data_IF_425863218200
#
_entry.id   IF_425863218200
#
_cell.length_a   1.000
_cell.length_b   1.000
_cell.length_c   1.000
_cell.angle_alpha   90.00
_cell.angle_beta   90.00
_cell.angle_gamma   90.00
#
_symmetry.space_group_name_H-M   'P 1'
#
loop_
_entity.id
_entity.type
_entity.pdbx_description
1 polymer ?
#
# COMPACT_ATOMS: atom_id res chain seq x y z
N UNK A 1 -9.29 -24.92 -14.67
CA UNK A 1 -8.25 -25.31 -14.17
C UNK A 1 -7.91 -24.54 -12.56
N UNK A 2 -7.93 -25.07 -11.37
CA UNK A 2 -7.62 -24.20 -10.63
C UNK A 2 -6.21 -23.83 -10.65
N UNK A 3 -5.86 -22.76 -10.46
CA UNK A 3 -4.44 -22.58 -9.95
C UNK A 3 -3.40 -22.57 -8.85
N UNK A 4 -2.61 -23.24 -8.82
CA UNK A 4 -1.67 -23.34 -7.30
C UNK A 4 -0.71 -22.53 -7.40
N UNK A 5 -0.74 -21.08 -6.60
CA UNK A 5 -0.04 -19.82 -6.42
C UNK A 5 0.44 -20.30 -5.22
N UNK A 6 2.18 -20.44 -5.06
CA UNK A 6 3.15 -19.86 -4.40
C UNK A 6 3.39 -18.09 -3.83
N UNK A 7 2.74 -17.87 -3.02
CA UNK A 7 3.13 -16.03 -2.80
C UNK A 7 4.12 -16.24 -1.33
N UNK A 8 5.44 -15.67 -1.90
CA UNK A 8 6.59 -15.78 -1.02
C UNK A 8 6.86 -14.65 -0.37
N UNK A 9 6.86 -14.20 0.70
CA UNK A 9 7.29 -12.70 1.16
C UNK A 9 8.30 -12.49 2.13
N UNK A 10 8.92 -11.59 2.46
CA UNK A 10 9.92 -11.32 3.47
C UNK A 10 9.27 -10.64 4.88
N UNK A 11 8.39 -10.70 4.89
CA UNK A 11 7.18 -9.90 5.87
C UNK A 11 7.01 -10.97 6.79
N UNK A 12 6.65 -10.02 7.97
CA UNK A 12 5.70 -10.48 9.08
C UNK A 12 4.16 -10.66 9.29
N UNK A 13 4.14 -12.17 10.39
CA UNK A 13 2.62 -12.44 9.43
C UNK A 13 2.75 -13.03 10.86
N UNK A 14 1.29 -12.59 11.76
CA UNK A 14 0.28 -11.18 11.73
C UNK A 14 1.26 -9.71 11.73
N UNK A 15 0.69 -8.89 10.91
CA UNK A 15 1.31 -7.66 10.93
C UNK A 15 0.03 -6.56 10.86
N UNK A 16 0.06 -5.56 11.44
CA UNK A 16 -0.73 -4.06 10.54
C UNK A 16 -0.21 -3.53 10.00
N UNK A 17 1.06 -3.68 8.89
CA UNK A 17 1.98 -2.88 7.80
C UNK A 17 1.07 -3.17 6.43
N UNK A 18 1.24 -2.00 6.12
CA UNK A 18 0.35 -1.96 4.92
C UNK A 18 1.01 -3.04 3.57
N UNK A 19 1.76 -3.67 4.23
CA UNK A 19 2.76 -4.52 3.07
C UNK A 19 1.56 -5.83 3.45
N UNK A 20 1.56 -6.16 4.47
CA UNK A 20 0.85 -7.18 4.89
C UNK A 20 -0.62 -7.29 4.92
N UNK A 21 -0.69 -6.43 5.15
CA UNK A 21 -2.77 -6.08 4.78
C UNK A 21 -2.90 -6.00 3.55
N UNK A 22 -1.93 -5.17 2.47
CA UNK A 22 -1.92 -5.50 1.09
C UNK A 22 -1.89 -7.30 0.47
N UNK A 23 -1.26 -7.96 0.92
CA UNK A 23 -0.74 -9.22 0.76
C UNK A 23 -1.87 -10.62 1.01
N UNK A 24 -2.27 -10.10 2.50
CA UNK A 24 -4.20 -11.13 2.53
C UNK A 24 -4.71 -10.50 1.63
N UNK A 25 -5.14 -9.12 1.40
CA UNK A 25 -5.68 -8.36 0.60
C UNK A 25 -5.59 -9.25 -1.18
N UNK A 26 -4.77 -9.13 -1.58
CA UNK A 26 -4.36 -9.64 -2.56
C UNK A 26 -5.12 -11.24 -2.86
N UNK A 27 -4.42 -11.82 -1.83
CA UNK A 27 -4.56 -13.27 -1.47
C UNK A 27 -6.31 -13.81 -1.35
N UNK A 28 -6.76 -13.30 -0.74
CA UNK A 28 -8.65 -13.38 -0.75
C UNK A 28 -9.13 -12.95 -2.09
N UNK A 29 -8.31 -12.17 -3.46
CA UNK A 29 -9.17 -12.41 -4.51
C UNK A 29 -8.77 -13.30 -5.15
N UNK A 30 -7.01 -13.51 -5.26
CA UNK A 30 -6.84 -14.86 -5.46
C UNK A 30 -7.60 -16.13 -5.50
N UNK A 31 -8.29 -16.16 -4.24
CA UNK A 31 -8.70 -17.24 -3.91
C UNK A 31 -10.71 -17.14 -4.42
N UNK A 32 -10.96 -16.00 -4.29
CA UNK A 32 -12.06 -15.38 -4.99
C UNK A 32 -11.95 -16.02 -6.68
N UNK A 33 -11.08 -15.53 -7.26
CA UNK A 33 -10.88 -15.87 -8.74
C UNK A 33 -10.55 -17.65 -8.65
N UNK A 34 -10.71 -18.19 -7.89
CA UNK A 34 -11.11 -19.52 -8.31
C UNK A 34 -9.22 -19.99 -8.24
N UNK A 35 -8.06 -19.17 -7.14
CA UNK A 35 -6.90 -20.14 -7.52
C UNK A 35 -6.80 -20.60 -5.75
N UNK A 36 -5.88 -21.59 -5.76
CA UNK A 36 -5.36 -22.32 -4.53
C UNK A 36 -3.78 -21.52 -3.92
N UNK A 37 -3.72 -21.17 -2.62
CA UNK A 37 -2.48 -19.92 -2.63
C UNK A 37 -2.23 -20.42 -1.25
N UNK A 38 -0.68 -20.59 -1.13
CA UNK A 38 0.11 -20.79 -0.43
C UNK A 38 0.66 -19.80 0.17
N UNK A 39 0.59 -19.14 1.30
CA UNK A 39 1.83 -18.50 1.69
C UNK A 39 2.64 -18.65 2.38
N UNK A 40 3.76 -18.06 2.07
CA UNK A 40 4.96 -18.64 2.82
C UNK A 40 5.95 -17.34 3.32
N UNK A 41 6.58 -17.40 4.56
CA UNK A 41 6.90 -16.19 5.10
C UNK A 41 7.64 -16.40 6.31
N UNK A 42 8.67 -15.42 6.91
CA UNK A 42 9.63 -16.11 8.10
C UNK A 42 9.02 -15.56 9.41
N UNK A 43 9.35 -16.81 10.04
CA UNK A 43 9.17 -16.81 11.53
C UNK A 43 10.02 -16.06 12.22
N UNK A 44 10.73 -14.63 12.34
CA UNK A 44 11.87 -13.85 12.26
C UNK A 44 11.07 -12.88 13.63
N UNK A 45 10.25 -12.73 13.90
CA UNK A 45 9.43 -12.26 15.05
C UNK A 45 9.04 -12.49 15.98
N UNK A 46 8.73 -11.47 17.41
CA UNK A 46 8.09 -12.41 18.50
C UNK A 46 6.77 -12.95 18.32
N UNK A 47 6.34 -11.63 17.52
CA UNK A 47 4.58 -11.61 16.72
C UNK A 47 4.37 -12.31 15.91
N UNK A 48 5.28 -13.42 15.39
CA UNK A 48 5.31 -14.22 14.19
C UNK A 48 4.13 -15.19 14.73
N UNK A 49 3.51 -15.57 13.96
CA UNK A 49 2.41 -16.98 14.11
C UNK A 49 2.62 -18.12 12.73
N UNK A 50 2.64 -19.41 12.82
CA UNK A 50 2.18 -19.85 12.01
C UNK A 50 0.64 -20.64 12.27
N UNK A 51 -0.17 -20.59 13.37
CA UNK A 51 -1.00 -20.36 13.32
C UNK A 51 -2.08 -19.57 11.90
N UNK A 52 -3.18 -20.67 11.57
CA UNK A 52 -4.17 -20.01 10.34
C UNK A 52 -5.09 -19.12 11.60
N UNK A 53 -5.30 -19.92 12.51
CA UNK A 53 -6.49 -19.00 13.50
C UNK A 53 -6.29 -17.82 13.45
N UNK A 54 -4.83 -17.62 14.13
CA UNK A 54 -4.38 -16.25 14.76
C UNK A 54 -4.65 -15.35 13.64
N UNK A 55 -4.07 -16.11 12.68
CA UNK A 55 -3.75 -14.99 11.07
C UNK A 55 -5.57 -14.50 10.69
N UNK A 56 -6.45 -15.56 10.85
CA UNK A 56 -7.72 -14.76 10.34
C UNK A 56 -8.26 -14.27 11.44
N UNK A 57 -7.84 -14.19 12.32
CA UNK A 57 -8.64 -13.41 13.75
C UNK A 57 -7.91 -11.84 13.34
N UNK A 58 -6.73 -11.96 13.71
CA UNK A 58 -6.07 -10.83 13.31
C UNK A 58 -6.48 -9.61 12.00
N UNK A 59 -6.42 -10.58 10.92
CA UNK A 59 -6.81 -9.74 9.86
C UNK A 59 -8.74 -9.84 9.82
N UNK A 60 -9.20 -10.09 10.71
CA UNK A 60 -10.87 -10.55 10.58
C UNK A 60 -11.43 -10.81 9.31
N UNK A 61 -11.28 -12.72 8.94
CA UNK A 61 -10.80 -13.36 7.79
C UNK A 61 -11.33 -14.80 7.93
N UNK A 62 -12.24 -15.46 6.87
CA UNK A 62 -12.07 -16.52 7.16
C UNK A 62 -11.87 -17.08 5.51
N UNK A 63 -10.74 -16.71 5.14
CA UNK A 63 -10.30 -17.36 3.99
C UNK A 63 -9.35 -17.92 3.77
N UNK A 64 -9.50 -19.58 3.18
CA UNK A 64 -9.10 -20.56 3.73
C UNK A 64 -7.79 -20.70 2.46
N UNK A 65 -6.48 -19.86 3.25
CA UNK A 65 -5.61 -20.01 3.01
C UNK A 65 -4.36 -21.16 3.67
N UNK A 66 -3.83 -21.80 2.48
CA UNK A 66 -2.59 -22.34 3.48
C UNK A 66 -1.44 -21.78 4.10
N UNK A 67 -0.97 -21.57 5.15
CA UNK A 67 0.27 -20.77 5.19
C UNK A 67 1.39 -21.88 5.61
N UNK A 68 2.34 -20.78 5.54
CA UNK A 68 3.89 -21.61 5.98
C UNK A 68 4.76 -20.93 6.81
N UNK A 69 4.56 -20.60 7.95
CA UNK A 69 5.88 -20.25 8.50
C UNK A 69 6.92 -20.76 8.34
N UNK A 70 8.37 -20.05 8.09
CA UNK A 70 9.26 -20.36 8.09
C UNK A 70 10.48 -20.21 8.57
N UNK A 71 11.13 -21.00 9.47
CA UNK A 71 12.00 -20.53 10.50
C UNK A 71 13.14 -19.51 10.10
N UNK A 72 13.34 -18.87 11.06
CA UNK A 72 14.10 -17.66 10.49
C UNK A 72 15.40 -17.48 11.76
N UNK A 73 16.76 -18.11 11.47
CA UNK A 73 17.26 -18.35 12.53
C UNK A 73 18.93 -17.81 12.40
N UNK A 74 18.77 -16.16 11.59
CA UNK A 74 19.77 -15.51 11.35
C UNK A 74 19.55 -14.20 11.88
N UNK A 75 20.72 -13.45 11.78
CA UNK A 75 20.46 -12.14 13.14
C UNK A 75 19.34 -11.15 12.12
N UNK A 76 18.61 -10.65 13.34
CA UNK A 76 17.95 -9.54 12.89
C UNK A 76 17.49 -8.46 13.44
N UNK A 77 18.12 -7.12 13.07
CA UNK A 77 18.12 -6.10 13.59
C UNK A 77 18.18 -5.72 15.09
N UNK A 78 19.38 -6.49 15.29
CA UNK A 78 20.25 -6.74 16.88
C UNK A 78 21.67 -6.21 16.64
N UNK A 79 22.12 -5.55 15.75
CA UNK A 79 23.46 -5.11 15.18
C UNK A 79 23.32 -3.74 15.12
N UNK A 80 23.33 -2.92 15.49
CA UNK A 80 22.51 -1.14 15.50
C UNK A 80 23.88 -0.56 14.28
N UNK A 81 25.59 -0.89 14.18
CA UNK A 81 25.94 -0.41 12.87
C UNK A 81 26.03 -1.40 11.92
N UNK A 82 25.84 -2.00 11.43
CA UNK A 82 25.47 -3.39 10.40
C UNK A 82 23.79 -3.42 10.20
N UNK A 83 22.96 -2.67 10.97
CA UNK A 83 21.45 -3.21 10.60
C UNK A 83 21.10 -3.61 9.08
N UNK A 84 21.02 -2.31 8.07
CA UNK A 84 21.07 -2.73 6.73
C UNK A 84 22.11 -4.12 6.00
N UNK A 85 23.31 -3.92 6.47
CA UNK A 85 23.94 -5.43 5.67
C UNK A 85 23.33 -6.70 6.24
N UNK A 86 23.10 -6.95 7.71
CA UNK A 86 22.20 -7.93 8.17
C UNK A 86 21.60 -7.95 7.84
N UNK A 87 20.60 -7.33 7.50
CA UNK A 87 19.04 -7.50 7.03
C UNK A 87 19.72 -8.05 5.65
N UNK A 88 20.44 -7.68 4.53
CA UNK A 88 20.37 -8.19 3.53
C UNK A 88 21.19 -9.73 3.01
N UNK A 89 21.85 -9.55 4.21
CA UNK A 89 22.59 -11.14 4.32
C UNK A 89 21.32 -11.92 5.13
N UNK A 90 20.74 -11.90 6.17
CA UNK A 90 19.84 -12.75 6.94
C UNK A 90 18.63 -12.97 5.88
N UNK A 91 17.77 -12.16 5.33
CA UNK A 91 17.16 -12.09 4.13
C UNK A 91 17.69 -12.91 2.81
N UNK A 92 18.92 -13.14 2.14
CA UNK A 92 19.50 -13.66 1.35
C UNK A 92 19.76 -15.26 1.90
N UNK A 93 20.06 -15.64 2.93
CA UNK A 93 20.13 -16.90 3.81
C UNK A 93 18.89 -17.32 3.70
N UNK A 94 17.63 -16.77 4.28
CA UNK A 94 16.00 -17.25 4.39
C UNK A 94 15.85 -17.74 2.98
N UNK A 95 16.00 -16.46 2.35
CA UNK A 95 15.88 -16.78 0.88
C UNK A 95 15.75 -17.95 0.01
N UNK A 96 17.51 -18.26 0.04
CA UNK A 96 17.97 -19.41 -0.25
C UNK A 96 17.58 -20.96 0.57
N UNK A 97 17.17 -20.98 1.68
CA UNK A 97 16.72 -21.85 2.56
C UNK A 97 15.18 -22.56 2.25
N UNK A 98 14.34 -21.22 1.85
CA UNK A 98 13.24 -21.08 1.27
C UNK A 98 12.70 -21.84 0.30
N UNK A 99 13.35 -20.58 -0.70
CA UNK A 99 13.30 -21.75 -2.20
C UNK A 99 13.80 -23.32 -2.39
N UNK A 100 14.89 -23.16 -1.77
CA UNK A 100 14.67 -24.86 -1.72
C UNK A 100 13.86 -26.05 -1.31
N UNK A 101 12.98 -25.22 -0.57
CA UNK A 101 12.04 -26.35 0.14
C UNK A 101 10.76 -26.31 -0.88
N UNK A 102 10.66 -25.05 -1.68
CA UNK A 102 9.37 -24.84 -2.47
C UNK A 102 10.01 -25.34 -4.16
N UNK A 103 11.15 -25.57 -4.58
CA UNK A 103 11.38 -25.58 -6.10
C UNK A 103 10.82 -26.43 -6.59
N UNK A 104 10.84 -28.06 -6.29
CA UNK A 104 9.65 -29.16 -6.64
C UNK A 104 8.75 -29.13 -6.52
N UNK A 105 8.20 -28.26 -5.58
CA UNK A 105 6.43 -28.42 -5.48
C UNK A 105 5.75 -28.27 -7.06
N UNK A 106 4.50 -28.63 -6.40
CA UNK A 106 3.03 -28.56 -7.70
C UNK A 106 3.25 -27.00 -8.29
N UNK A 107 3.33 -26.19 -7.54
CA UNK A 107 3.00 -24.47 -8.13
C UNK A 107 2.72 -24.54 -9.17
N UNK A 108 1.65 -23.73 -9.58
CA UNK A 108 2.07 -23.07 -11.78
C UNK A 108 2.63 -21.65 -11.39
N UNK A 109 2.97 -20.86 -10.53
CA UNK A 109 3.19 -19.92 -10.62
C UNK A 109 3.63 -19.39 -9.77
N UNK A 110 4.62 -18.63 -9.06
CA UNK A 110 5.32 -18.01 -7.73
C UNK A 110 5.11 -16.22 -7.54
N UNK A 111 4.89 -15.48 -6.49
CA UNK A 111 4.73 -14.57 -6.63
C UNK A 111 5.33 -13.81 -5.64
N UNK A 112 6.32 -12.83 -5.73
CA UNK A 112 7.08 -12.21 -4.53
C UNK A 112 7.36 -11.07 -4.07
N UNK A 113 7.65 -10.21 -3.30
CA UNK A 113 7.94 -8.83 -2.85
C UNK A 113 9.50 -8.53 -3.00
N UNK A 114 10.14 -10.37 -2.45
CA UNK A 114 11.11 -10.33 -2.50
C UNK A 114 12.48 -10.20 -3.56
N UNK A 115 13.27 -9.66 -3.51
CA UNK A 115 14.17 -9.49 -5.03
C UNK A 115 15.27 -10.53 -4.71
N UNK A 116 15.80 -11.45 -3.54
CA UNK A 116 16.28 -12.69 -3.02
C UNK A 116 15.61 -13.98 -3.78
N UNK A 117 13.87 -13.51 -3.15
CA UNK A 117 13.42 -14.84 -3.48
C UNK A 117 13.17 -14.73 -5.12
N UNK A 118 12.69 -13.82 -5.87
CA UNK A 118 12.53 -13.61 -6.88
C UNK A 118 13.85 -14.23 -8.02
N UNK A 119 15.02 -13.69 -7.48
CA UNK A 119 16.70 -14.00 -7.98
C UNK A 119 16.36 -15.57 -7.95
N UNK A 120 16.25 -15.93 -6.75
CA UNK A 120 16.69 -17.51 -6.79
C UNK A 120 15.63 -18.73 -7.23
N UNK A 121 14.49 -18.19 -7.17
CA UNK A 121 12.63 -18.86 -7.84
C UNK A 121 13.59 -18.79 -9.60
N UNK A 122 14.17 -18.36 -9.69
CA UNK A 122 14.20 -17.70 -11.91
C UNK A 122 15.33 -18.99 -12.31
N UNK A 123 16.36 -19.09 -10.82
CA UNK A 123 17.34 -19.75 -11.41
C UNK A 123 16.96 -21.31 -11.13
N UNK A 124 16.10 -22.04 -9.97
CA UNK A 124 15.85 -22.88 -9.71
C UNK A 124 14.70 -23.84 -10.21
N UNK A 125 13.58 -23.08 -10.66
CA UNK A 125 12.44 -23.47 -11.54
C UNK A 125 12.00 -22.79 -12.78
N UNK A 126 11.69 -23.27 -13.48
CA UNK A 126 11.28 -23.05 -14.61
C UNK A 126 9.50 -22.35 -14.78
N UNK A 127 9.02 -22.70 -13.65
CA UNK A 127 7.90 -22.44 -13.40
C UNK A 127 7.84 -20.59 -13.77
N UNK A 128 7.03 -19.68 -13.97
CA UNK A 128 6.77 -18.42 -14.12
C UNK A 128 6.54 -18.07 -12.37
N UNK A 129 7.51 -16.59 -12.68
CA UNK A 129 7.89 -15.78 -11.10
C UNK A 129 7.51 -14.43 -11.61
N UNK A 130 6.40 -14.14 -10.72
CA UNK A 130 6.10 -12.69 -10.63
C UNK A 130 6.88 -11.91 -9.60
N UNK A 131 7.51 -10.72 -10.09
CA UNK A 131 7.96 -9.65 -8.86
C UNK A 131 6.74 -8.47 -9.05
N UNK A 132 6.51 -8.32 -7.49
CA UNK A 132 5.89 -7.12 -7.45
C UNK A 132 6.72 -5.89 -6.88
N UNK A 133 6.67 -4.90 -7.84
CA UNK A 133 8.32 -4.01 -7.96
C UNK A 133 7.41 -2.64 -6.63
N UNK A 134 7.48 -2.32 -5.95
CA UNK A 134 6.94 -0.88 -4.96
C UNK A 134 7.99 -0.38 -4.24
N UNK A 135 9.32 0.05 -4.78
CA UNK A 135 10.17 0.75 -5.00
C UNK A 135 11.48 0.74 -5.04
N UNK A 136 12.33 1.50 -5.63
CA UNK A 136 13.54 1.39 -6.95
C UNK A 136 14.75 1.29 -5.34
N UNK A 137 15.91 0.30 -5.33
CA UNK A 137 17.19 0.24 -4.69
C UNK A 137 18.43 -0.24 -5.55
N UNK A 138 19.75 0.07 -5.60
CA UNK A 138 21.06 -0.37 -6.05
C UNK A 138 20.54 -1.85 -5.73
N UNK A 139 20.24 -2.48 -5.21
CA UNK A 139 20.42 -4.00 -5.44
C UNK A 139 19.31 -4.08 -6.20
N UNK A 140 17.84 -3.97 -5.74
CA UNK A 140 16.82 -4.66 -7.36
C UNK A 140 17.09 -3.88 -8.22
N UNK A 141 17.88 -2.60 -8.95
CA UNK A 141 18.37 -2.28 -9.93
C UNK A 141 19.27 -3.91 -10.50
N UNK A 142 20.20 -4.33 -9.95
CA UNK A 142 21.19 -5.06 -10.52
C UNK A 142 20.23 -6.58 -10.38
N UNK A 143 19.82 -7.15 -9.45
CA UNK A 143 18.90 -8.31 -9.55
C UNK A 143 17.49 -8.22 -10.97
N UNK A 144 16.74 -7.15 -11.24
CA UNK A 144 16.26 -7.07 -12.01
C UNK A 144 16.27 -7.31 -13.62
N UNK A 145 17.88 -6.52 -13.34
CA UNK A 145 18.78 -6.44 -14.42
C UNK A 145 18.95 -7.94 -15.04
N UNK A 146 19.54 -9.10 -14.48
CA UNK A 146 19.78 -10.59 -14.49
C UNK A 146 18.60 -11.15 -14.83
N UNK A 147 17.91 -11.27 -14.02
CA UNK A 147 16.34 -11.77 -13.77
C UNK A 147 15.54 -11.41 -15.13
N UNK A 148 15.61 -10.35 -15.47
CA UNK A 148 14.25 -9.66 -16.68
C UNK A 148 14.65 -10.57 -18.02
N UNK A 149 16.14 -10.81 -18.18
CA UNK A 149 16.55 -11.99 -19.27
C UNK A 149 15.64 -13.26 -19.32
N UNK A 150 15.39 -14.11 -18.07
CA UNK A 150 14.93 -14.74 -18.26
C UNK A 150 13.00 -15.18 -18.94
N UNK A 151 12.72 -16.08 -19.87
CA UNK A 151 11.65 -16.07 -20.48
C UNK A 151 10.02 -16.49 -19.30
N UNK A 152 10.84 -16.76 -18.29
CA UNK A 152 9.74 -17.26 -17.14
C UNK A 152 9.52 -16.09 -16.01
N UNK A 153 10.29 -14.57 -16.24
CA UNK A 153 10.48 -13.57 -15.36
C UNK A 153 9.32 -12.66 -15.90
N UNK A 154 8.43 -12.13 -14.72
CA UNK A 154 7.60 -11.34 -14.78
C UNK A 154 7.74 -10.59 -13.89
N UNK A 155 7.18 -9.11 -14.37
CA UNK A 155 7.41 -7.99 -13.22
C UNK A 155 6.43 -7.05 -13.15
N UNK A 156 5.77 -6.44 -11.97
CA UNK A 156 4.46 -6.16 -12.03
C UNK A 156 4.85 -4.41 -11.32
N UNK A 157 4.81 -3.44 -12.06
CA UNK A 157 5.20 -2.05 -11.54
C UNK A 157 4.01 -1.27 -11.04
N UNK A 158 4.42 -0.24 -9.77
CA UNK A 158 3.12 0.10 -9.73
C UNK A 158 2.55 1.58 -10.16
N UNK A 159 3.34 1.94 -10.84
CA UNK A 159 2.89 3.00 -11.68
C UNK A 159 4.04 3.23 -12.93
N UNK A 160 3.86 3.88 -13.77
CA UNK A 160 4.99 4.44 -15.35
C UNK A 160 6.39 4.48 -14.42
N UNK A 161 6.69 5.74 -14.08
CA UNK A 161 7.50 6.54 -13.57
C UNK A 161 8.79 5.23 -13.01
N UNK A 162 8.31 4.11 -12.17
CA UNK A 162 8.73 2.63 -11.35
C UNK A 162 9.27 2.04 -12.75
N UNK A 163 8.40 1.54 -13.37
CA UNK A 163 8.13 0.90 -14.70
C UNK A 163 10.06 1.59 -15.64
N UNK A 164 9.57 2.61 -15.89
CA UNK A 164 10.93 3.43 -16.87
C UNK A 164 12.13 2.91 -16.22
N UNK A 165 12.06 3.43 -15.10
CA UNK A 165 13.80 3.19 -14.54
C UNK A 165 14.32 1.97 -14.87
N UNK A 166 13.35 0.99 -15.19
CA UNK A 166 13.86 -0.51 -15.78
C UNK A 166 13.78 -0.65 -17.39
N UNK A 167 13.64 0.40 -17.51
CA UNK A 167 12.69 0.23 -19.32
C UNK A 167 14.20 -0.03 -20.16
N UNK A 168 15.56 -0.21 -20.23
CA UNK A 168 16.22 -1.33 -20.53
C UNK A 168 16.12 -2.59 -20.94
N UNK A 169 15.26 -2.89 -20.12
CA UNK A 169 15.29 -4.72 -19.66
C UNK A 169 13.45 -4.82 -19.93
N UNK A 170 12.75 -3.98 -19.85
CA UNK A 170 11.57 -4.06 -19.91
C UNK A 170 10.76 -4.68 -21.05
N UNK A 171 10.12 -5.81 -21.46
CA UNK A 171 9.41 -5.81 -23.00
C UNK A 171 8.18 -5.95 -22.31
N UNK A 172 7.11 -5.66 -23.10
CA UNK A 172 5.06 -6.18 -23.12
C UNK A 172 4.74 -7.09 -22.43
N UNK A 173 5.44 -8.33 -22.55
CA UNK A 173 5.23 -10.10 -22.64
C UNK A 173 6.20 -10.01 -21.29
N UNK A 174 6.86 -9.38 -20.76
CA UNK A 174 7.63 -9.74 -19.17
C UNK A 174 7.38 -8.34 -18.03
N UNK A 175 6.55 -7.74 -18.61
CA UNK A 175 6.18 -5.92 -17.57
C UNK A 175 4.36 -5.48 -17.62
N UNK A 176 3.99 -5.48 -16.80
CA UNK A 176 3.02 -4.48 -16.81
C UNK A 176 2.80 -3.61 -15.36
N UNK A 177 2.32 -2.60 -16.06
CA UNK A 177 1.53 -1.42 -14.90
C UNK A 177 0.81 -1.78 -14.41
N UNK A 178 0.08 -1.90 -12.89
CA UNK A 178 -0.78 -1.96 -12.37
C UNK A 178 -0.91 -1.18 -10.50
N UNK A 179 -1.52 -0.21 -10.63
CA UNK A 179 -1.70 0.30 -9.52
C UNK A 179 -2.05 -0.69 -8.31
N UNK A 180 -1.77 -0.12 -7.56
CA UNK A 180 -2.97 -0.89 -5.84
C UNK A 180 -4.20 -0.64 -6.61
N UNK A 181 -5.24 -1.40 -5.63
CA UNK A 181 -6.72 -1.58 -5.97
C UNK A 181 -7.41 -1.30 -3.98
N UNK A 182 -8.03 -1.70 -4.05
CA UNK A 182 -9.28 -1.39 -3.31
C UNK A 182 -10.60 -2.45 -3.15
N UNK A 183 -10.58 -2.80 -1.62
CA UNK A 183 -11.50 -3.92 -1.43
C UNK A 183 -12.89 -3.45 -1.46
N UNK A 184 -13.58 -3.54 -2.76
CA UNK A 184 -15.16 -3.03 -2.72
C UNK A 184 -15.80 -3.46 -2.03
N UNK A 185 -15.77 -4.62 -0.95
CA UNK A 185 -17.09 -5.60 -0.29
C UNK A 185 -16.77 -4.64 1.13
N UNK A 186 -15.19 -3.85 1.50
CA UNK A 186 -15.61 -3.25 2.46
C UNK A 186 -15.85 -1.62 2.37
N UNK A 187 -16.57 -1.44 1.08
CA UNK A 187 -17.40 0.35 0.58
C UNK A 187 -18.55 0.16 0.12
N UNK A 188 -19.49 -1.40 0.11
CA UNK A 188 -20.69 -1.63 -0.37
C UNK A 188 -21.83 -1.02 -0.02
N UNK A 189 -21.85 -0.18 1.70
CA UNK A 189 -23.16 0.48 1.69
C UNK A 189 -22.23 2.33 1.71
N UNK A 190 -21.50 2.94 0.74
CA UNK A 190 -20.93 4.24 1.41
C UNK A 190 -21.66 5.03 0.53
N UNK A 191 -22.63 4.73 -0.43
CA UNK A 191 -23.46 5.84 -1.78
C UNK A 191 -24.36 6.09 -1.43
N UNK A 192 -25.38 5.51 0.08
CA UNK A 192 -26.12 5.91 0.67
C UNK A 192 -26.27 7.03 1.52
N UNK A 193 -24.95 6.95 2.07
CA UNK A 193 -24.89 7.60 3.12
C UNK A 193 -24.95 9.78 3.48
N UNK A 194 -25.74 10.19 4.27
CA UNK A 194 -25.36 11.42 4.12
C UNK A 194 -24.19 11.75 4.53
N UNK A 195 -23.42 12.93 3.66
CA UNK A 195 -21.88 13.16 3.68
C UNK A 195 -21.88 14.10 5.10
N UNK A 196 -20.73 14.48 6.01
CA UNK A 196 -21.35 15.07 6.86
C UNK A 196 -20.25 16.79 6.47
N UNK A 197 -19.79 17.53 6.87
CA UNK A 197 -19.05 18.30 6.56
C UNK A 197 -17.72 18.10 6.90
N UNK A 198 -17.01 17.22 6.22
CA UNK A 198 -16.31 16.49 6.96
C UNK A 198 -14.76 16.87 6.27
N UNK A 199 -13.44 16.88 6.44
CA UNK A 199 -12.46 16.79 5.79
C UNK A 199 -11.76 15.89 6.66
N UNK A 200 -11.05 14.39 5.51
CA UNK A 200 -10.32 13.36 6.30
C UNK A 200 -8.84 13.46 5.91
N UNK A 201 -8.39 13.41 6.95
CA UNK A 201 -6.83 12.22 6.32
C UNK A 201 -7.23 11.08 7.25
N UNK A 202 -6.48 9.65 6.78
CA UNK A 202 -6.23 8.62 7.65
C UNK A 202 -5.23 8.06 6.91
N UNK A 203 -4.62 7.56 7.96
CA UNK A 203 -3.78 6.40 8.13
C UNK A 203 -2.30 6.77 8.84
N UNK A 204 -1.06 6.14 8.82
CA UNK A 204 -0.50 6.21 9.66
C UNK A 204 0.78 7.81 10.03
N UNK A 205 0.62 8.61 11.00
CA UNK A 205 1.38 10.07 10.85
C UNK A 205 2.89 10.06 10.80
N UNK A 206 3.30 8.38 11.04
CA UNK A 206 4.74 8.46 10.46
C UNK A 206 5.30 7.86 9.70
N UNK A 207 6.30 8.00 8.88
CA UNK A 207 6.75 7.67 7.44
C UNK A 207 8.29 7.30 7.99
N UNK A 208 8.50 5.78 7.65
CA UNK A 208 10.30 5.70 7.73
C UNK A 208 11.11 6.46 8.84
N UNK A 209 10.16 6.39 10.07
CA UNK A 209 10.79 6.83 11.42
C UNK A 209 10.55 8.29 11.25
N UNK A 210 10.05 9.58 10.05
CA UNK A 210 9.80 10.89 10.53
C UNK A 210 8.49 10.95 10.53
N UNK A 211 8.00 11.95 11.30
CA UNK A 211 6.67 12.54 11.38
C UNK A 211 6.24 13.13 10.26
N UNK A 212 4.89 12.57 9.58
CA UNK A 212 4.29 13.62 8.01
C UNK A 212 3.94 15.09 8.62
N UNK A 213 4.04 15.70 7.50
CA UNK A 213 3.55 17.00 7.29
C UNK A 213 2.37 17.56 7.79
N UNK A 214 2.02 17.28 8.90
CA UNK A 214 0.25 16.95 9.44
C UNK A 214 0.23 18.03 10.03
N UNK A 215 0.57 18.52 10.39
CA UNK A 215 0.47 20.88 11.10
C UNK A 215 0.53 21.35 10.11
N UNK A 216 1.09 21.08 8.70
CA UNK A 216 1.07 22.06 7.68
C UNK A 216 -1.06 21.81 7.18
N UNK A 217 -0.83 20.55 7.10
CA UNK A 217 -2.27 20.30 6.57
C UNK A 217 -3.15 21.22 7.67
N UNK A 218 -3.12 20.95 9.16
CA UNK A 218 -4.02 21.94 10.25
C UNK A 218 -3.51 23.26 9.97
N UNK A 219 -2.46 23.85 9.75
CA UNK A 219 -2.27 25.18 9.47
C UNK A 219 -3.46 25.49 8.18
N UNK A 220 -2.97 24.75 7.17
CA UNK A 220 -3.94 25.31 5.76
C UNK A 220 -5.26 25.03 5.96
N UNK A 221 -6.23 23.99 6.35
CA UNK A 221 -7.19 24.18 7.30
C UNK A 221 -7.80 25.86 7.63
N UNK A 222 -6.69 25.48 8.67
CA UNK A 222 -7.45 26.54 9.68
C UNK A 222 -7.41 28.36 8.90
N UNK A 223 -6.65 28.29 8.06
CA UNK A 223 -6.51 29.75 6.77
C UNK A 223 -7.26 29.73 5.99
N UNK A 224 -7.83 28.30 5.64
CA UNK A 224 -9.00 28.38 4.57
C UNK A 224 -10.77 28.87 5.41
N UNK A 225 -11.56 29.09 4.23
CA UNK A 225 -12.56 29.76 4.48
C UNK A 225 -13.49 28.72 5.28
N UNK A 226 -13.01 27.26 5.17
CA UNK A 226 -14.30 25.92 5.48
C UNK A 226 -13.68 25.81 7.13
N UNK A 227 -12.90 26.02 7.70
CA UNK A 227 -12.44 26.23 9.05
C UNK A 227 -14.11 26.57 10.38
N UNK A 228 -14.58 27.56 9.88
CA UNK A 228 -15.69 27.76 10.48
C UNK A 228 -16.37 27.03 10.22
N UNK A 229 -17.12 25.65 9.22
CA UNK A 229 -18.39 25.00 8.31
C UNK A 229 -18.03 24.12 8.36
N UNK A 230 -16.67 23.25 8.23
CA UNK A 230 -16.08 22.04 8.02
C UNK A 230 -15.33 21.38 9.34
N UNK A 231 -15.34 20.53 9.57
CA UNK A 231 -14.54 19.54 10.60
C UNK A 231 -13.26 19.30 9.65
N UNK A 232 -11.75 18.76 10.31
CA UNK A 232 -10.53 18.55 9.83
C UNK A 232 -10.12 17.22 10.62
N UNK A 233 -10.81 15.98 9.95
CA UNK A 233 -10.76 15.19 11.07
C UNK A 233 -9.08 14.15 10.65
N UNK A 234 -8.58 13.81 11.96
CA UNK A 234 -7.21 12.98 11.79
C UNK A 234 -7.00 11.86 12.03
N UNK A 235 -7.39 10.58 11.52
CA UNK A 235 -7.05 9.37 11.85
C UNK A 235 -5.83 8.48 11.75
N UNK A 236 -5.31 8.11 12.68
CA UNK A 236 -4.50 7.29 12.33
C UNK A 236 -3.15 7.47 13.64
N UNK A 237 -2.02 6.73 13.76
CA UNK A 237 -1.08 6.63 14.77
C UNK A 237 0.00 6.90 14.22
N UNK A 238 1.78 6.86 15.07
CA UNK A 238 1.02 6.41 16.70
C UNK A 238 0.68 7.52 17.74
N UNK A 239 0.11 7.30 18.98
CA UNK A 239 -0.33 8.10 19.92
C UNK A 239 0.10 9.31 20.67
N UNK A 240 1.72 8.75 20.58
CA UNK A 240 2.40 9.81 20.79
C UNK A 240 2.49 10.85 19.91
N UNK A 241 2.50 10.60 18.24
CA UNK A 241 2.34 11.69 17.81
C UNK A 241 1.20 12.27 17.68
N UNK A 242 -0.05 11.52 17.82
CA UNK A 242 -1.20 11.90 17.71
C UNK A 242 -1.87 13.12 18.88
N UNK A 243 -1.06 12.42 19.93
CA UNK A 243 -1.28 14.13 21.45
C UNK A 243 -0.52 14.71 20.88
N UNK A 244 0.87 14.48 20.73
CA UNK A 244 1.92 15.85 20.01
C UNK A 244 0.99 16.81 19.03
N UNK A 245 0.03 16.00 18.33
CA UNK A 245 -0.93 17.24 17.36
C UNK A 245 -2.19 17.69 18.11
N UNK A 246 -2.34 16.90 18.80
CA UNK A 246 -3.46 17.87 19.79
C UNK A 246 -3.02 18.99 20.56
N UNK A 247 -1.61 18.44 21.57
CA UNK A 247 -1.24 20.06 22.03
C UNK A 247 -0.98 21.09 21.58
N UNK A 248 -0.52 20.56 19.83
CA UNK A 248 0.22 21.79 18.66
C UNK A 248 -1.83 22.24 18.60
N UNK A 249 -2.66 21.39 18.40
CA UNK A 249 -3.53 22.38 18.22
C UNK A 249 -4.53 23.07 18.98
N UNK A 250 -4.32 22.89 20.43
CA UNK A 250 -4.62 23.91 21.70
C UNK A 250 -4.11 24.63 22.31
N UNK A 251 -2.52 24.86 21.78
CA UNK A 251 -1.30 25.54 21.60
C UNK A 251 -1.49 26.63 20.64
N UNK A 252 -2.31 26.55 19.55
CA UNK A 252 -1.92 27.25 18.10
C UNK A 252 -3.75 27.77 17.67
N UNK A 253 -4.61 27.77 18.41
CA UNK A 253 -5.92 27.67 17.72
C UNK A 253 -7.20 27.17 18.52
N UNK A 254 -7.94 28.50 18.72
CA UNK A 254 -9.26 27.81 19.63
C UNK A 254 -10.17 27.51 18.35
N UNK A 255 -10.19 26.15 18.04
CA UNK A 255 -10.30 25.69 16.81
C UNK A 255 -11.48 24.10 17.39
N UNK A 256 -12.43 23.95 17.56
CA UNK A 256 -12.91 22.74 18.43
C UNK A 256 -13.45 22.40 16.96
N UNK A 257 -13.26 22.72 15.56
CA UNK A 257 -13.52 21.72 14.02
C UNK A 257 -12.39 21.09 13.51
N UNK A 258 -10.97 21.06 15.00
CA UNK A 258 -10.20 19.92 14.13
C UNK A 258 -9.79 18.93 15.24
N UNK A 259 -10.78 17.61 14.63
CA UNK A 259 -10.50 16.36 15.49
C UNK A 259 -8.98 15.40 15.13
N UNK A 260 -8.26 15.54 16.07
CA UNK A 260 -7.27 14.31 16.24
C UNK A 260 -7.66 13.17 17.32
N UNK A 261 -8.20 12.25 16.21
CA UNK A 261 -8.64 11.05 16.89
C UNK A 261 -8.23 10.06 17.02
N UNK A 262 -6.66 9.65 16.71
CA UNK A 262 -6.02 8.92 16.87
C UNK A 262 -5.77 7.55 16.21
N UNK A 263 -5.69 6.81 16.87
CA UNK A 263 -5.35 5.27 15.98
C UNK A 263 -7.13 4.56 15.98
N UNK A 264 -7.51 4.27 15.18
CA UNK A 264 -9.49 3.84 15.26
C UNK A 264 -9.15 2.27 14.53
N UNK A 265 -10.32 1.66 15.24
CA UNK A 265 -10.65 0.09 14.40
C UNK A 265 -10.79 0.57 13.22
N UNK A 266 -10.40 -0.62 12.17
CA UNK A 266 -10.47 -0.50 10.75
C UNK A 266 -12.22 -0.24 10.45
N UNK A 267 -13.30 -0.74 11.08
CA UNK A 267 -14.61 -0.34 11.21
C UNK A 267 -15.00 0.87 11.21
N UNK A 268 -14.87 1.31 12.45
CA UNK A 268 -14.60 3.21 12.75
C UNK A 268 -14.29 3.94 11.71
N UNK A 269 -12.84 3.55 11.44
CA UNK A 269 -12.22 4.12 10.68
C UNK A 269 -13.08 4.53 8.91
N UNK A 270 -13.55 3.20 8.57
CA UNK A 270 -14.22 3.30 7.29
C UNK A 270 -15.61 3.81 7.41
N UNK A 271 -16.46 4.00 8.92
CA UNK A 271 -17.65 4.52 9.03
C UNK A 271 -17.35 6.00 8.74
N UNK A 272 -16.33 6.55 9.17
CA UNK A 272 -15.57 8.21 8.85
C UNK A 272 -15.19 8.47 7.37
N UNK A 273 -14.78 7.69 6.74
CA UNK A 273 -14.29 7.60 5.48
C UNK A 273 -15.62 7.98 4.60
N UNK A 274 -16.10 6.61 4.75
CA UNK A 274 -18.18 6.62 4.12
C UNK A 274 -18.88 8.10 4.55
N UNK A 275 -18.76 8.76 5.77
CA UNK A 275 -19.29 10.22 5.71
C UNK A 275 -18.66 11.38 5.39
N UNK A 276 -17.44 11.27 5.31
CA UNK A 276 -16.60 12.37 4.59
C UNK A 276 -16.76 12.76 3.49
N UNK A 277 -16.36 14.08 3.02
CA UNK A 277 -16.39 14.48 1.55
C UNK A 277 -15.14 14.65 0.91
N UNK A 278 -14.44 15.10 1.55
CA UNK A 278 -13.06 15.35 1.01
C UNK A 278 -12.20 14.73 1.83
N UNK A 279 -10.97 13.61 1.28
CA UNK A 279 -10.25 13.15 1.34
C UNK A 279 -8.52 13.60 0.93
N UNK A 280 -8.03 14.02 1.95
CA UNK A 280 -6.28 14.52 2.01
C UNK A 280 -5.48 13.66 1.91
N UNK A 281 -4.43 13.51 0.58
CA UNK A 281 -2.94 13.21 1.20
C UNK A 281 -1.67 14.37 0.99
N UNK A 282 -1.49 13.68 2.53
CA UNK A 282 0.04 14.32 2.59
C UNK A 282 1.21 13.34 2.74
N UNK A 283 2.18 14.00 1.90
CA UNK A 283 2.95 13.03 1.15
C UNK A 283 4.32 14.25 1.42
N UNK A 284 5.56 13.96 1.25
CA UNK A 284 6.87 14.55 1.19
C UNK A 284 7.67 14.40 -0.09
N UNK A 285 8.02 15.63 -1.15
CA UNK A 285 8.79 15.35 -2.03
C UNK A 285 10.23 15.22 -1.98
N UNK A 286 10.68 15.34 -0.50
CA UNK A 286 11.84 14.60 -0.22
C UNK A 286 12.43 13.10 0.05
N UNK A 287 11.41 12.65 -0.08
CA UNK A 287 11.34 11.06 -0.32
C UNK A 287 10.49 10.63 -2.14
N UNK A 288 11.71 10.20 -2.71
CA UNK A 288 11.68 9.91 -3.60
C UNK A 288 10.81 8.96 -4.24
N UNK A 289 9.90 8.01 -3.38
CA UNK A 289 9.28 7.14 -3.32
C UNK A 289 7.62 7.73 -3.10
N UNK A 290 7.70 8.61 -2.52
CA UNK A 290 6.70 9.15 -2.20
C UNK A 290 6.19 9.95 -3.26
N UNK A 291 7.26 10.62 -4.25
CA UNK A 291 7.20 11.85 -5.33
C UNK A 291 7.04 11.41 -6.47
N UNK A 292 7.64 9.86 -6.68
CA UNK A 292 7.65 9.19 -7.79
C UNK A 292 6.85 8.16 -8.04
N UNK A 293 7.09 7.40 -7.04
CA UNK A 293 6.59 5.60 -7.67
C UNK A 293 5.35 5.17 -6.61
N UNK A 294 4.78 6.00 -5.79
CA UNK A 294 3.73 5.91 -4.98
C UNK A 294 2.68 4.93 -5.78
N UNK A 295 1.84 4.58 -5.26
CA UNK A 295 0.57 4.35 -5.42
C UNK A 295 0.05 4.31 -3.65
N UNK A 296 -0.91 5.19 -3.42
CA UNK A 296 -1.35 5.28 -1.84
C UNK A 296 -2.73 4.64 -2.12
N UNK A 297 -2.88 3.28 -1.40
CA UNK A 297 -4.12 2.72 -1.19
C UNK A 297 -5.17 3.44 -0.51
N UNK A 298 -4.74 4.86 0.32
CA UNK A 298 -6.20 5.73 1.07
C UNK A 298 -6.38 6.08 -0.58
N UNK A 299 -5.76 6.17 -1.27
CA UNK A 299 -6.30 7.20 -2.74
C UNK A 299 -7.67 6.32 -3.29
N UNK A 300 -7.09 5.21 -3.08
CA UNK A 300 -8.80 4.12 -3.90
C UNK A 300 -9.14 3.87 -2.47
N UNK A 301 -9.26 4.21 -1.51
CA UNK A 301 -10.44 4.00 -0.68
C UNK A 301 -11.30 5.47 -0.39
N UNK A 302 -10.48 6.49 -1.06
CA UNK A 302 -11.24 7.90 -0.68
C UNK A 302 -12.34 7.87 -2.20
N UNK A 303 -11.90 7.26 -3.17
CA UNK A 303 -12.13 7.15 -4.39
C UNK A 303 -13.43 6.16 -3.85
N UNK A 304 -13.60 4.93 -3.33
CA UNK A 304 -14.36 3.90 -3.10
C UNK A 304 -15.51 4.06 -2.35
N UNK A 305 -15.17 5.56 -1.34
CA UNK A 305 -15.75 6.20 -0.62
C UNK A 305 -16.86 7.65 -1.19
N UNK A 306 -16.54 7.69 -2.26
CA UNK A 306 -16.84 8.51 -2.77
C UNK A 306 -16.61 10.32 -2.19
N UNK A 307 -15.19 10.25 -2.48
CA UNK A 307 -14.69 11.72 -2.08
C UNK A 307 -14.08 11.91 -2.67
N UNK A 308 -13.98 13.88 -3.13
CA UNK A 308 -13.08 14.54 -3.52
C UNK A 308 -11.73 14.17 -2.98
N UNK A 309 -10.35 14.11 -3.89
CA UNK A 309 -9.24 13.96 -3.60
C UNK A 309 -8.17 15.48 -3.45
N UNK A 310 -8.03 15.84 -2.46
CA UNK A 310 -6.48 16.77 -1.87
C UNK A 310 -5.46 16.65 -2.23
N UNK A 311 -4.62 16.61 -2.78
CA UNK A 311 -3.05 15.91 -3.10
C UNK A 311 -2.26 16.64 -3.31
N UNK A 312 -0.48 16.76 -3.07
CA UNK A 312 0.39 17.66 -3.85
C UNK A 312 0.63 17.14 -4.74
N UNK A 313 0.80 18.19 -6.04
CA UNK A 313 0.88 18.14 -7.27
C UNK A 313 2.14 16.99 -7.51
N UNK A 314 2.19 15.61 -6.95
CA UNK A 314 3.65 14.68 -7.61
C UNK A 314 3.25 14.02 -8.87
N UNK A 315 4.37 13.77 -9.75
CA UNK A 315 4.31 12.79 -10.81
C UNK A 315 3.56 11.18 -10.97
N UNK A 316 3.73 10.92 -9.12
CA UNK A 316 3.05 9.67 -8.63
C UNK A 316 1.44 10.38 -8.33
N UNK A 317 1.19 10.77 -8.27
CA UNK A 317 -0.60 11.12 -8.11
C UNK A 317 -0.60 11.78 -9.57
N UNK A 318 0.19 12.29 -10.30
CA UNK A 318 -0.76 12.59 -12.18
C UNK A 318 -1.05 10.89 -12.64
N UNK A 319 -0.37 10.11 -12.54
CA UNK A 319 -0.48 9.04 -13.02
C UNK A 319 -1.77 8.43 -12.46
N UNK A 320 -2.21 8.32 -11.43
CA UNK A 320 -3.23 7.74 -10.36
C UNK A 320 -4.52 7.46 -11.98
N UNK A 321 -5.37 6.35 -11.68
CA UNK A 321 -6.41 5.71 -12.26
C UNK A 321 -7.41 7.04 -11.86
N UNK A 322 -8.14 8.09 -12.65
CA UNK A 322 -8.82 8.65 -12.40
C UNK A 322 -8.38 10.31 -11.59
N UNK A 323 -7.18 10.42 -11.71
CA UNK A 323 -6.49 11.72 -11.33
C UNK A 323 -7.17 13.13 -11.65
N UNK A 324 -8.18 12.34 -12.48
CA UNK A 324 -9.32 14.35 -12.76
C UNK A 324 -10.48 14.06 -11.50
N UNK A 325 -9.47 13.22 -10.57
CA UNK A 325 -10.81 13.80 -8.99
C UNK A 325 -10.34 14.34 -8.52
N UNK A 326 -8.50 14.78 -8.18
CA UNK A 326 -7.88 15.03 -7.61
C UNK A 326 -7.45 16.38 -8.12
N UNK A 327 -7.60 17.68 -6.58
CA UNK A 327 -7.17 18.52 -6.64
C UNK A 327 -5.69 18.82 -6.48
N UNK A 328 -5.19 19.21 -7.35
CA UNK A 328 -3.64 19.39 -6.78
C UNK A 328 -2.92 20.88 -5.71
N UNK A 329 -2.15 20.15 -5.01
CA UNK A 329 -1.59 21.98 -4.37
C UNK A 329 -0.03 21.77 -4.81
N UNK A 330 0.70 22.70 -4.76
CA UNK A 330 1.70 23.05 -4.38
C UNK A 330 2.37 22.85 -3.36
N UNK A 331 3.24 21.68 -2.99
CA UNK A 331 3.70 21.12 -2.12
C UNK A 331 4.62 22.10 -1.31
N UNK A 332 4.37 22.32 0.08
CA UNK A 332 4.75 23.25 1.09
C UNK A 332 4.00 24.67 1.02
N UNK A 333 3.05 24.79 -0.39
CA UNK A 333 2.46 26.14 -0.32
C UNK A 333 1.20 26.14 0.83
N UNK A 334 0.85 26.76 2.32
CA UNK A 334 -0.44 26.82 2.67
C UNK A 334 -1.58 27.18 1.65
N UNK A 335 -1.41 28.50 1.33
CA UNK A 335 -2.29 28.98 0.00
C UNK A 335 -2.43 28.71 -1.07
N UNK A 336 -1.92 27.62 -1.29
CA UNK A 336 -2.18 26.55 -2.52
C UNK A 336 -3.34 25.60 -1.80
N UNK A 337 -2.75 24.96 -0.73
CA UNK A 337 -3.66 24.02 -0.06
C UNK A 337 -4.61 24.56 0.34
N UNK A 338 -5.29 25.65 1.22
CA UNK A 338 -6.09 26.51 1.17
C UNK A 338 -6.86 26.04 0.19
N UNK A 339 -6.83 27.10 -1.05
CA UNK A 339 -7.58 27.23 -2.04
C UNK A 339 -7.67 25.25 -3.04
N UNK A 340 -6.90 24.82 -2.87
CA UNK A 340 -7.28 23.45 -2.87
C UNK A 340 -8.25 22.60 -2.48
N UNK A 341 -8.25 22.55 -0.59
CA UNK A 341 -9.51 22.37 -0.14
C UNK A 341 -10.72 23.15 -0.18
N UNK A 342 -10.95 24.63 -0.82
CA UNK A 342 -12.33 25.56 -1.07
C UNK A 342 -12.91 25.13 -2.56
N UNK A 343 -11.80 24.53 -3.75
CA UNK A 343 -12.17 24.35 -4.81
C UNK A 343 -12.63 22.75 -4.44
N UNK A 344 -12.38 21.69 -3.72
CA UNK A 344 -12.91 20.54 -4.24
C UNK A 344 -13.90 20.07 -3.74
N UNK A 345 -14.91 21.33 -3.09
CA UNK A 345 -15.94 21.46 -2.34
C UNK A 345 -16.97 22.02 -3.82
N UNK A 346 -16.48 22.50 -4.78
CA UNK A 346 -17.34 23.31 -5.86
C UNK A 346 -17.57 22.42 -6.82
N UNK A 347 -16.19 21.89 -6.83
CA UNK A 347 -16.04 20.71 -7.99
C UNK A 347 -16.84 19.92 -7.80
N UNK A 348 -17.25 19.08 -9.29
CA UNK A 348 -17.97 17.87 -8.85
C UNK A 348 -17.06 16.76 -9.18
N UNK A 349 -17.64 15.80 -8.86
CA UNK A 349 -16.72 14.28 -8.69
C UNK A 349 -16.99 13.77 -10.15
N UNK A 350 -16.24 13.67 -10.78
CA UNK A 350 -16.22 13.18 -11.77
C UNK A 350 -16.43 11.22 -11.98
N UNK A 351 -17.06 10.81 -13.29
CA UNK A 351 -17.58 9.64 -12.86
C UNK A 351 -16.62 8.34 -12.67
N UNK A 352 -16.58 7.34 -11.57
CA UNK A 352 -15.40 6.77 -10.99
C UNK A 352 -16.40 5.31 -11.39
N UNK A 353 -15.39 4.11 -12.41
CA UNK A 353 -15.69 2.70 -12.33
C UNK A 353 -14.73 2.55 -11.41
N UNK A 354 -15.76 2.20 -10.49
CA UNK A 354 -15.03 1.34 -9.10
C UNK A 354 -14.43 -0.30 -9.65
N UNK A 355 -15.15 -0.87 -10.15
CA UNK A 355 -14.56 -1.91 -10.61
C UNK A 355 -13.17 -2.23 -10.85
N UNK A 356 -12.93 -1.02 -11.90
CA UNK A 356 -11.87 -0.81 -12.15
C UNK A 356 -10.52 -0.12 -11.58
N UNK A 357 -10.49 0.43 -10.30
CA UNK A 357 -9.86 0.16 -9.04
C UNK A 357 -9.89 -0.81 -7.66
N UNK A 358 -10.72 -1.88 -8.48
CA UNK A 358 -10.38 -3.08 -7.42
C UNK A 358 -9.57 -3.62 -7.16
N UNK A 359 -9.78 -4.57 -6.08
CA UNK A 359 -8.69 -5.44 -5.70
C UNK A 359 -8.48 -6.63 -6.85
N UNK A 360 -10.55 -7.02 -7.05
CA UNK A 360 -10.38 -8.17 -7.77
C UNK A 360 -10.12 -7.86 -9.38
N UNK A 361 -10.74 -6.72 -10.27
CA UNK A 361 -9.88 -6.44 -11.28
C UNK A 361 -8.51 -6.37 -11.61
N UNK A 362 -7.56 -5.72 -10.34
CA UNK A 362 -6.11 -5.82 -10.22
C UNK A 362 -5.55 -7.65 -10.11
N UNK A 363 -6.37 -8.43 -9.79
CA UNK A 363 -5.74 -9.97 -10.04
C UNK A 363 -6.00 -10.38 -10.72
N UNK A 364 -7.67 -10.20 -11.60
CA UNK A 364 -7.96 -10.78 -12.71
C UNK A 364 -6.79 -10.11 -13.79
N UNK A 365 -6.16 -8.99 -14.06
CA UNK A 365 -4.97 -8.53 -14.26
C UNK A 365 -3.86 -9.02 -14.47
N UNK A 366 -3.78 -9.66 -13.18
CA UNK A 366 -2.29 -10.40 -13.08
C UNK A 366 -2.32 -11.50 -13.28
N UNK A 367 -3.77 -12.29 -13.08
CA UNK A 367 -4.01 -13.52 -14.12
C UNK A 367 -3.97 -13.69 -15.81
N UNK A 368 -4.09 -12.83 -16.58
CA UNK A 368 -4.13 -12.36 -17.69
C UNK A 368 -2.82 -12.24 -18.30
N UNK A 369 -2.20 -11.54 -17.56
CA UNK A 369 -0.52 -11.26 -17.39
C UNK A 369 0.17 -12.58 -17.59
N UNK A 370 -0.15 -13.35 -16.67
CA UNK A 370 0.49 -14.52 -16.18
C UNK A 370 0.13 -15.66 -17.41
N UNK A 371 -0.89 -15.64 -18.17
CA UNK A 371 -1.11 -16.57 -19.31
C UNK A 371 -0.68 -16.32 -20.36
N UNK A 372 0.06 -14.49 -20.66
CA UNK A 372 0.73 -14.29 -21.82
C UNK A 372 1.99 -15.09 -21.72
#
# INVERSE_FOLDING_TARGET
MIKNICYITYQTFPASTANSLQTISNIKYFIKNKCDVSLIYPLREKSSSSSIEEIQDFYNTSIPININGVEHNYPFGKIKFFEGLMFHISHYLWAKKTVKKVEDSIYDFYITRSDWIFYFLLRKTNKRVIFECHKVSKLRKIILRFCLKKSNAKVIYLNKNLMNIFSKFNTEMNTIVLHNGVDLDDFKNSNNLNKNMDIIFIGNLQRFSKSRNIKFAIDGFVKSKLSNSFSLKIIGGPEDISNSLRDYVNENYENENIKILGQLGRIEAKNSLNKARVGVLINDNKDEHSYLHSSPLKYFEYLASNLKVVAPDFPAHKELPYSENIIFYNHDDLKSFSNALEQSLVEELKYIDLDKISLDYRIKKILEFIDK
#
